data_IF_266176453760
#
_entry.id   IF_266176453760
#
_cell.length_a   1.000
_cell.length_b   1.000
_cell.length_c   1.000
_cell.angle_alpha   90.00
_cell.angle_beta   90.00
_cell.angle_gamma   90.00
#
_symmetry.space_group_name_H-M   'P 1'
#
loop_
_entity.id
_entity.type
_entity.pdbx_description
1 polymer ?
#
# COMPACT_ATOMS: atom_id res chain seq x y z
N UNK A 1 34.15 49.31 -13.48
CA UNK A 1 33.94 50.81 -13.66
C UNK A 1 34.65 51.56 -12.40
N UNK A 2 35.36 52.58 -12.98
CA UNK A 2 36.05 53.67 -11.84
C UNK A 2 35.01 54.37 -10.93
N UNK A 3 36.32 54.27 -9.69
CA UNK A 3 35.14 54.69 -8.97
C UNK A 3 34.79 56.39 -9.49
N UNK A 4 33.51 56.74 -9.04
CA UNK A 4 33.29 58.23 -9.51
C UNK A 4 33.37 58.69 -8.41
N UNK A 5 33.83 59.98 -8.69
CA UNK A 5 34.00 61.47 -7.51
C UNK A 5 33.06 61.81 -7.19
N UNK A 6 32.95 61.30 -5.49
CA UNK A 6 31.56 62.38 -5.05
C UNK A 6 31.27 63.38 -5.71
N UNK A 7 29.84 64.17 -6.13
CA UNK A 7 30.01 65.58 -6.54
C UNK A 7 29.92 66.42 -5.41
N UNK A 8 30.75 67.31 -5.39
CA UNK A 8 30.97 68.43 -4.65
C UNK A 8 30.50 69.56 -4.94
N UNK A 9 29.67 70.00 -4.71
CA UNK A 9 28.74 71.15 -5.22
C UNK A 9 29.11 72.69 -4.21
N UNK A 10 30.21 72.71 -2.87
CA UNK A 10 30.63 73.20 -1.77
C UNK A 10 31.53 73.17 -1.42
N UNK A 11 33.06 73.14 -2.10
CA UNK A 11 34.30 73.46 -2.28
C UNK A 11 34.60 72.39 -1.22
N UNK A 12 33.90 71.76 -1.03
CA UNK A 12 34.71 70.42 0.26
C UNK A 12 36.09 69.76 -0.50
N UNK A 13 37.38 69.74 0.40
CA UNK A 13 38.20 69.10 -0.53
C UNK A 13 37.72 68.01 -0.42
N UNK A 14 37.69 67.54 -2.33
CA UNK A 14 37.54 65.80 -2.82
C UNK A 14 38.75 65.25 -2.78
N UNK A 15 38.87 63.80 -1.98
CA UNK A 15 39.44 62.98 -1.97
C UNK A 15 40.14 62.57 -3.66
N UNK A 16 41.65 62.43 -3.83
CA UNK A 16 42.21 62.09 -4.91
C UNK A 16 41.53 60.60 -5.44
N UNK A 17 41.25 60.96 -7.10
CA UNK A 17 40.78 59.44 -7.75
C UNK A 17 41.39 58.99 -7.26
N UNK A 18 41.07 56.75 -6.50
CA UNK A 18 41.40 56.20 -5.65
C UNK A 18 42.10 54.82 -6.87
N UNK A 19 42.87 54.41 -6.49
CA UNK A 19 44.01 53.72 -7.21
C UNK A 19 43.46 52.38 -7.63
N UNK A 20 43.62 51.50 -8.82
CA UNK A 20 42.78 50.54 -9.18
C UNK A 20 43.65 49.30 -9.34
N UNK A 21 43.88 48.46 -7.95
CA UNK A 21 42.67 48.61 -7.13
C UNK A 21 42.83 49.48 -5.75
N UNK A 22 42.07 49.74 -4.78
CA UNK A 22 42.10 50.60 -3.97
C UNK A 22 43.17 50.06 -2.96
N UNK A 23 43.60 50.85 -2.38
CA UNK A 23 45.02 50.84 -1.87
C UNK A 23 44.03 51.53 0.14
N UNK A 24 44.88 50.95 1.34
CA UNK A 24 44.62 51.40 2.37
C UNK A 24 44.23 52.90 2.45
N UNK A 25 45.11 53.72 1.66
CA UNK A 25 45.28 55.22 1.98
C UNK A 25 44.12 55.79 0.92
N UNK A 26 43.49 55.17 -0.11
CA UNK A 26 42.15 55.55 -0.72
C UNK A 26 41.04 55.18 0.45
N UNK A 27 41.18 54.21 0.91
CA UNK A 27 40.11 53.93 2.65
C UNK A 27 40.46 54.85 3.18
N UNK A 28 41.52 55.34 3.31
CA UNK A 28 41.41 55.88 4.46
C UNK A 28 41.25 57.33 4.32
N UNK A 29 41.56 58.30 2.86
CA UNK A 29 41.31 59.44 2.33
C UNK A 29 39.75 59.30 2.11
N UNK A 30 38.70 58.13 1.64
CA UNK A 30 37.31 58.35 1.71
C UNK A 30 37.07 58.35 2.76
N UNK A 31 37.26 58.27 4.34
CA UNK A 31 36.98 57.91 5.43
C UNK A 31 37.39 59.46 6.09
N UNK A 32 38.37 60.06 5.62
CA UNK A 32 38.70 61.59 6.11
C UNK A 32 37.50 62.27 5.40
N UNK A 33 36.92 62.06 3.84
CA UNK A 33 36.29 62.99 3.32
C UNK A 33 35.20 62.92 3.61
N UNK A 34 34.38 61.53 4.12
CA UNK A 34 33.33 61.82 5.25
C UNK A 34 33.60 62.74 6.47
N UNK A 35 34.18 62.47 6.77
CA UNK A 35 34.34 62.90 8.31
C UNK A 35 34.27 64.41 8.01
N UNK A 36 34.78 64.72 6.79
CA UNK A 36 34.97 66.41 6.85
C UNK A 36 33.78 67.06 6.24
N UNK A 37 33.02 66.66 5.68
CA UNK A 37 31.29 66.54 5.39
C UNK A 37 30.61 66.55 6.73
N UNK A 38 30.53 65.89 7.78
CA UNK A 38 29.76 65.53 9.08
C UNK A 38 30.23 66.68 9.37
N UNK A 39 30.91 66.70 9.45
CA UNK A 39 32.03 67.82 10.72
C UNK A 39 31.65 69.64 10.35
N UNK A 40 31.53 69.95 8.20
CA UNK A 40 31.32 70.71 7.98
C UNK A 40 28.90 70.85 8.33
N UNK A 41 28.95 69.96 8.26
CA UNK A 41 27.08 69.85 8.36
C UNK A 41 26.92 70.52 9.56
N UNK A 42 27.67 69.71 10.62
CA UNK A 42 27.40 70.64 12.23
C UNK A 42 28.19 71.59 12.30
N UNK A 43 29.10 72.49 11.84
CA UNK A 43 29.64 73.60 11.46
C UNK A 43 28.93 75.27 10.90
N UNK A 44 28.03 74.41 10.07
CA UNK A 44 27.51 75.65 9.54
C UNK A 44 26.28 76.28 10.18
N UNK A 45 26.16 77.19 10.74
CA UNK A 45 25.13 78.29 11.36
C UNK A 45 24.59 79.05 10.35
N UNK A 46 25.10 79.28 9.20
CA UNK A 46 24.74 79.87 8.38
C UNK A 46 23.62 79.68 6.86
N UNK A 47 22.54 79.74 6.49
CA UNK A 47 21.61 78.27 5.48
C UNK A 47 21.66 78.38 4.40
N UNK A 48 22.96 79.46 3.69
CA UNK A 48 23.34 79.86 2.54
C UNK A 48 24.47 78.20 2.21
N UNK A 49 25.29 77.68 3.28
CA UNK A 49 26.33 77.05 3.13
C UNK A 49 26.18 75.15 3.98
N UNK A 50 24.84 75.11 4.26
CA UNK A 50 24.71 73.99 4.86
C UNK A 50 24.71 72.75 3.90
N UNK A 51 25.57 72.05 4.23
CA UNK A 51 25.87 70.74 3.59
C UNK A 51 24.27 69.64 3.55
N UNK A 52 24.29 69.26 2.41
CA UNK A 52 22.89 68.17 2.50
C UNK A 52 23.19 66.96 2.72
N UNK A 53 22.02 66.34 3.21
CA UNK A 53 21.89 65.25 3.01
C UNK A 53 22.44 64.41 1.83
N UNK A 54 22.11 64.35 0.80
CA UNK A 54 22.22 64.63 -0.31
C UNK A 54 24.05 64.45 -0.32
N UNK A 55 24.97 65.51 0.03
CA UNK A 55 26.79 65.04 0.06
C UNK A 55 26.94 64.68 1.32
N UNK A 56 26.47 64.00 1.85
CA UNK A 56 26.81 62.65 3.00
C UNK A 56 26.47 61.61 2.69
N UNK A 57 25.57 61.62 1.86
CA UNK A 57 24.97 60.03 1.17
C UNK A 57 25.82 59.59 0.28
N UNK A 58 26.48 60.68 -0.48
CA UNK A 58 26.75 60.49 -1.77
C UNK A 58 28.70 60.20 -1.25
N UNK A 59 29.53 60.64 0.44
CA UNK A 59 30.30 60.53 0.37
C UNK A 59 30.42 58.93 1.43
N UNK A 60 29.44 58.10 1.74
CA UNK A 60 29.42 57.10 2.01
C UNK A 60 29.23 56.38 1.17
N UNK A 61 28.40 56.51 0.04
CA UNK A 61 28.07 55.26 -0.59
C UNK A 61 30.36 55.49 -1.71
N UNK A 62 30.44 56.58 -1.45
CA UNK A 62 31.85 56.36 -2.00
C UNK A 62 32.73 55.91 -1.27
N UNK A 63 32.39 55.68 -0.42
CA UNK A 63 33.71 55.13 0.83
C UNK A 63 33.37 53.34 1.21
N UNK A 64 31.46 53.29 0.96
CA UNK A 64 31.37 51.75 0.46
C UNK A 64 32.12 51.08 -0.68
N UNK A 65 31.61 51.89 -1.75
CA UNK A 65 32.19 51.39 -2.97
C UNK A 65 34.04 51.14 -3.04
N UNK A 66 34.64 52.20 -2.66
CA UNK A 66 36.01 51.84 -2.41
C UNK A 66 36.43 50.11 -1.39
N UNK A 67 35.80 50.23 -0.32
CA UNK A 67 35.84 49.23 0.50
C UNK A 67 35.39 47.94 -0.28
N UNK A 68 34.62 47.88 -0.98
CA UNK A 68 33.97 46.98 -1.37
C UNK A 68 34.78 46.03 -2.83
N UNK A 69 35.62 47.45 -3.49
CA UNK A 69 36.33 46.93 -4.67
C UNK A 69 37.66 46.40 -4.26
N UNK A 70 38.08 47.22 -2.66
CA UNK A 70 39.17 45.96 -2.04
C UNK A 70 39.12 44.96 -1.67
N UNK A 71 37.93 44.62 -1.04
CA UNK A 71 37.73 43.40 -0.57
C UNK A 71 37.58 42.31 -1.86
N UNK A 72 36.84 42.96 -2.57
CA UNK A 72 36.94 42.32 -4.32
C UNK A 72 38.06 41.58 -5.12
N UNK A 73 39.00 42.49 -4.64
CA UNK A 73 40.21 41.85 -4.42
C UNK A 73 41.49 41.16 -3.79
N UNK A 74 40.70 40.78 -2.71
CA UNK A 74 40.85 39.47 -1.66
C UNK A 74 40.64 38.57 -1.94
N UNK A 75 41.53 37.64 -2.02
CA UNK A 75 41.56 36.39 -2.76
C UNK A 75 40.49 35.80 -1.94
N UNK A 76 40.20 34.95 -2.07
CA UNK A 76 39.03 33.80 -0.75
C UNK A 76 40.18 33.47 0.11
N UNK A 77 39.76 33.10 0.97
CA UNK A 77 40.57 32.85 2.51
C UNK A 77 41.00 31.14 2.40
N UNK A 78 42.43 30.85 2.63
CA UNK A 78 42.62 29.46 2.41
C UNK A 78 42.21 28.34 2.80
N UNK A 79 40.98 28.95 3.98
CA UNK A 79 40.11 28.00 4.43
C UNK A 79 38.70 27.55 3.50
N UNK A 80 38.58 28.38 2.97
CA UNK A 80 37.14 28.32 1.84
C UNK A 80 37.01 27.28 0.72
N UNK A 81 38.43 26.93 0.17
CA UNK A 81 38.13 25.89 -0.93
C UNK A 81 37.81 24.61 -0.54
N UNK A 82 38.66 24.20 0.92
CA UNK A 82 38.53 22.48 1.10
C UNK A 82 37.14 22.58 1.57
N UNK A 83 36.33 23.55 2.35
CA UNK A 83 34.99 24.06 3.26
C UNK A 83 34.18 23.40 1.47
N UNK A 84 34.43 24.45 -0.10
CA UNK A 84 33.78 24.37 -0.97
C UNK A 84 33.85 22.78 -1.56
N UNK A 85 35.06 22.14 -1.33
CA UNK A 85 35.29 20.87 -2.03
C UNK A 85 34.34 19.80 -0.89
N UNK A 86 34.47 20.03 0.52
CA UNK A 86 33.08 19.00 1.42
C UNK A 86 32.11 19.11 0.93
N UNK A 87 31.53 20.54 0.92
CA UNK A 87 29.94 20.68 0.24
C UNK A 87 29.57 19.83 -0.94
N UNK A 88 30.37 20.11 -2.15
CA UNK A 88 30.49 19.46 -2.94
C UNK A 88 30.39 17.97 -2.74
N UNK A 89 30.98 17.17 -2.37
CA UNK A 89 31.02 15.89 -1.69
C UNK A 89 30.15 15.72 -1.05
N UNK A 90 29.75 16.57 -0.07
CA UNK A 90 27.91 15.62 0.31
C UNK A 90 27.17 15.76 0.08
N UNK A 91 26.83 16.96 -1.28
CA UNK A 91 26.00 17.00 -2.23
C UNK A 91 26.13 15.89 -3.01
N UNK A 92 26.94 15.54 -3.68
CA UNK A 92 27.35 14.40 -4.10
C UNK A 92 26.75 12.78 -4.07
N UNK A 93 27.28 12.86 -2.89
CA UNK A 93 26.65 11.99 -1.39
C UNK A 93 25.33 11.58 -1.18
N UNK A 94 24.45 13.30 -1.17
CA UNK A 94 23.21 13.01 -0.74
C UNK A 94 22.38 12.91 -2.37
N UNK A 95 22.78 13.21 -3.49
CA UNK A 95 22.35 12.60 -4.89
C UNK A 95 22.12 11.29 -5.34
N UNK A 96 23.32 10.59 -4.66
CA UNK A 96 23.66 8.90 -4.97
C UNK A 96 22.86 8.93 -4.03
N UNK A 97 22.63 9.08 -2.62
CA UNK A 97 21.40 8.49 -1.32
C UNK A 97 20.15 8.26 -2.34
N UNK A 98 19.59 9.65 -2.70
CA UNK A 98 18.24 9.61 -3.07
C UNK A 98 17.90 8.77 -4.58
N UNK A 99 19.22 8.38 -5.14
CA UNK A 99 19.18 7.96 -6.67
C UNK A 99 18.65 6.38 -5.87
N UNK A 100 19.84 5.76 -4.69
CA UNK A 100 19.39 4.42 -4.01
C UNK A 100 18.09 4.53 -3.35
N UNK A 101 17.30 5.22 -2.72
CA UNK A 101 16.43 5.27 -2.34
C UNK A 101 15.21 4.76 -3.26
N UNK A 102 15.07 5.82 -4.42
CA UNK A 102 14.13 5.69 -5.81
C UNK A 102 14.25 4.19 -6.11
N UNK A 103 15.88 3.26 -6.36
CA UNK A 103 16.05 2.11 -6.59
C UNK A 103 14.79 1.50 -5.55
N UNK A 104 15.33 1.28 -4.61
CA UNK A 104 15.08 0.38 -3.54
C UNK A 104 13.23 0.54 -3.33
N UNK A 105 13.08 1.38 -3.61
CA UNK A 105 11.14 1.62 -3.33
C UNK A 105 11.17 0.79 -5.01
N UNK A 106 11.32 1.12 -6.03
CA UNK A 106 11.38 0.31 -7.15
C UNK A 106 11.51 -1.46 -6.88
N UNK A 107 12.27 -1.84 -6.29
CA UNK A 107 12.50 -2.85 -6.28
C UNK A 107 11.30 -3.31 -5.36
N UNK A 108 11.22 -2.77 -4.25
CA UNK A 108 10.03 -3.24 -3.19
C UNK A 108 8.73 -3.34 -4.37
N UNK A 109 8.28 -2.58 -4.66
CA UNK A 109 7.12 -2.56 -5.68
C UNK A 109 7.22 -3.52 -6.54
N UNK A 110 8.37 -4.47 -7.27
CA UNK A 110 8.56 -5.45 -7.75
C UNK A 110 8.45 -6.80 -6.96
N UNK A 111 9.13 -6.74 -6.10
CA UNK A 111 8.60 -7.78 -5.13
C UNK A 111 7.44 -7.94 -4.61
N UNK A 112 6.74 -7.17 -4.10
CA UNK A 112 5.44 -7.11 -4.19
C UNK A 112 4.16 -7.45 -4.99
N UNK A 113 4.82 -7.33 -6.46
CA UNK A 113 4.17 -8.07 -7.39
C UNK A 113 4.52 -9.50 -7.57
N UNK A 114 5.56 -9.81 -7.74
CA UNK A 114 6.00 -11.36 -7.73
C UNK A 114 5.71 -12.04 -6.72
N UNK A 115 5.53 -11.39 -5.18
CA UNK A 115 4.38 -12.14 -4.36
C UNK A 115 3.15 -12.37 -4.90
N UNK A 116 2.43 -11.21 -4.83
CA UNK A 116 0.67 -11.78 -5.77
C UNK A 116 1.07 -12.48 -6.33
N UNK A 117 1.68 -12.86 -7.51
CA UNK A 117 1.62 -13.64 -8.51
C UNK A 117 1.99 -14.72 -8.13
N UNK A 118 3.05 -15.20 -7.01
CA UNK A 118 3.30 -16.76 -6.92
C UNK A 118 1.56 -17.03 -5.78
N UNK A 119 1.45 -16.23 -4.95
CA UNK A 119 0.45 -16.53 -4.69
C UNK A 119 -0.84 -17.06 -5.21
N UNK A 120 -1.01 -16.69 -6.20
CA UNK A 120 -1.93 -16.85 -7.23
C UNK A 120 -1.67 -18.01 -7.99
N UNK A 121 -0.90 -18.19 -8.07
CA UNK A 121 0.07 -19.42 -8.79
C UNK A 121 -0.22 -20.67 -7.86
N UNK A 122 0.02 -20.50 -6.23
CA UNK A 122 -0.14 -20.95 -5.60
C UNK A 122 -1.41 -21.69 -5.43
N UNK A 123 -2.65 -20.65 -5.55
CA UNK A 123 -4.24 -20.61 -5.09
C UNK A 123 -4.35 -21.99 -6.05
N UNK A 124 -3.94 -21.56 -7.58
CA UNK A 124 -4.08 -22.27 -8.72
C UNK A 124 -3.73 -23.65 -8.70
N UNK A 125 -2.56 -24.00 -8.33
CA UNK A 125 -1.94 -25.56 -7.94
C UNK A 125 -2.74 -26.20 -7.56
N UNK A 126 -3.17 -25.86 -6.28
CA UNK A 126 -3.90 -26.13 -5.02
C UNK A 126 -5.26 -26.60 -5.57
N UNK A 127 -5.80 -25.72 -6.28
CA UNK A 127 -7.29 -26.31 -6.90
C UNK A 127 -7.02 -27.35 -8.42
N UNK A 128 -6.16 -27.26 -8.81
CA UNK A 128 -5.39 -28.21 -9.70
C UNK A 128 -5.00 -29.76 -8.95
N UNK A 129 -4.85 -29.49 -8.01
CA UNK A 129 -4.23 -30.65 -6.84
C UNK A 129 -5.91 -31.21 -6.69
N UNK A 130 -6.43 -30.55 -5.96
CA UNK A 130 -8.00 -30.88 -5.62
C UNK A 130 -8.58 -31.88 -6.71
N UNK A 131 -9.37 -31.27 -7.83
CA UNK A 131 -9.24 -31.42 -9.08
C UNK A 131 -8.72 -32.99 -9.43
N UNK A 132 -7.58 -33.15 -9.51
CA UNK A 132 -6.61 -34.59 -9.79
C UNK A 132 -6.82 -35.23 -8.50
N UNK A 133 -7.53 -35.24 -7.41
CA UNK A 133 -7.59 -36.35 -6.04
C UNK A 133 -8.75 -36.40 -6.61
N UNK A 134 -9.87 -35.76 -6.61
CA UNK A 134 -11.22 -36.20 -7.02
C UNK A 134 -11.23 -36.90 -8.20
N UNK A 135 -10.72 -36.79 -9.26
CA UNK A 135 -11.01 -37.45 -10.68
C UNK A 135 -10.08 -38.82 -10.46
N UNK A 136 -9.10 -38.91 -9.51
CA UNK A 136 -8.95 -40.06 -8.85
C UNK A 136 -9.22 -41.04 -7.89
N UNK A 137 -10.15 -40.24 -7.26
CA UNK A 137 -11.13 -41.24 -6.39
C UNK A 137 -12.26 -41.46 -7.20
N UNK A 138 -13.11 -40.78 -8.25
CA UNK A 138 -14.01 -41.12 -8.84
C UNK A 138 -13.49 -42.04 -9.78
N UNK A 139 -12.49 -42.22 -10.34
CA UNK A 139 -11.76 -43.41 -11.29
C UNK A 139 -11.31 -44.55 -10.38
N UNK A 140 -11.32 -44.70 -10.00
CA UNK A 140 -11.02 -46.02 -8.65
C UNK A 140 -12.65 -46.17 -8.05
N UNK A 141 -13.37 -45.50 -8.21
CA UNK A 141 -15.23 -46.23 -7.16
C UNK A 141 -16.03 -46.78 -8.54
N UNK A 142 -15.08 -45.97 -9.82
CA UNK A 142 -15.64 -46.52 -11.48
C UNK A 142 -15.43 -48.17 -11.54
N UNK A 143 -14.26 -48.40 -10.77
CA UNK A 143 -13.32 -49.56 -10.84
C UNK A 143 -13.84 -50.65 -9.73
N UNK A 144 -14.99 -50.29 -8.43
CA UNK A 144 -15.03 -50.89 -7.12
C UNK A 144 -16.38 -51.20 -7.45
N UNK A 145 -17.20 -51.32 -8.33
CA UNK A 145 -17.93 -51.96 -8.35
C UNK A 145 -19.28 -51.26 -7.62
N UNK A 146 -19.84 -52.29 -6.31
CA UNK A 146 -20.89 -52.02 -5.37
C UNK A 146 -19.94 -51.13 -4.07
N UNK A 147 -19.24 -51.06 -4.16
CA UNK A 147 -18.11 -51.01 -2.71
C UNK A 147 -18.29 -51.94 -1.64
N UNK A 148 -18.61 -53.30 -1.61
CA UNK A 148 -18.58 -54.30 -0.37
C UNK A 148 -16.90 -54.55 -0.81
N UNK A 149 -16.71 -55.43 -1.61
CA UNK A 149 -15.34 -55.95 -1.70
C UNK A 149 -14.17 -54.40 -1.35
N UNK A 150 -14.81 -53.68 -2.33
CA UNK A 150 -13.33 -52.47 -2.00
C UNK A 150 -14.41 -51.07 -1.91
N UNK A 151 -14.20 -50.73 -0.56
CA UNK A 151 -15.24 -49.41 -0.55
C UNK A 151 -14.40 -48.28 -1.35
N UNK A 152 -15.81 -47.18 -2.01
CA UNK A 152 -15.67 -46.02 -2.31
C UNK A 152 -14.42 -45.15 -1.67
N UNK A 153 -13.56 -44.98 -2.54
CA UNK A 153 -12.97 -43.67 -1.92
C UNK A 153 -13.64 -42.38 -1.93
N UNK A 154 -13.65 -41.35 -0.61
CA UNK A 154 -14.52 -40.04 -0.61
C UNK A 154 -14.03 -39.19 -1.27
N UNK A 155 -14.86 -38.92 -2.42
CA UNK A 155 -14.40 -38.26 -3.82
C UNK A 155 -15.01 -36.86 -2.65
N UNK A 156 -13.67 -35.78 -2.42
CA UNK A 156 -14.00 -34.36 -2.11
C UNK A 156 -15.51 -33.15 -3.17
N UNK A 157 -15.51 -32.74 -2.45
CA UNK A 157 -16.08 -31.40 -2.74
C UNK A 157 -15.61 -30.73 -4.28
N UNK A 158 -16.19 -29.67 -4.80
CA UNK A 158 -15.04 -28.96 -5.76
C UNK A 158 -14.20 -27.81 -5.41
N UNK A 159 -14.68 -27.12 -3.92
CA UNK A 159 -13.88 -26.66 -3.10
C UNK A 159 -12.39 -27.21 -2.32
N UNK A 160 -12.79 -28.89 -2.28
CA UNK A 160 -11.75 -29.52 -1.63
C UNK A 160 -12.12 -30.03 -0.49
N UNK A 161 -13.23 -29.68 0.22
CA UNK A 161 -13.65 -30.08 1.72
C UNK A 161 -14.51 -31.45 1.68
N UNK A 162 -14.16 -31.76 2.33
CA UNK A 162 -14.35 -33.25 2.78
C UNK A 162 -15.57 -33.81 3.37
N UNK A 163 -16.53 -34.62 2.91
CA UNK A 163 -18.22 -34.84 3.48
C UNK A 163 -18.21 -34.54 4.45
N UNK A 164 -17.58 -35.21 5.80
CA UNK A 164 -17.35 -35.38 6.86
C UNK A 164 -17.08 -34.02 8.03
N UNK A 165 -16.63 -33.37 6.97
CA UNK A 165 -16.41 -31.58 7.37
C UNK A 165 -17.44 -31.14 7.33
N UNK A 166 -18.27 -31.39 6.63
CA UNK A 166 -20.06 -30.94 6.27
C UNK A 166 -21.24 -31.51 7.18
N UNK A 167 -20.49 -32.71 8.17
CA UNK A 167 -21.44 -33.31 9.00
C UNK A 167 -22.53 -34.19 7.78
N UNK A 168 -21.52 -34.47 6.69
CA UNK A 168 -22.61 -35.76 6.16
C UNK A 168 -21.74 -37.04 6.12
N UNK A 169 -22.28 -38.29 6.42
CA UNK A 169 -21.87 -39.50 6.05
C UNK A 169 -21.10 -40.22 4.64
N UNK A 170 -19.83 -40.54 5.14
CA UNK A 170 -18.80 -40.91 3.99
C UNK A 170 -19.51 -41.74 2.89
N UNK A 171 -19.52 -41.40 1.99
CA UNK A 171 -20.09 -42.67 0.31
C UNK A 171 -19.09 -43.64 0.29
N UNK A 172 -19.49 -45.05 1.35
CA UNK A 172 -18.23 -45.65 1.11
C UNK A 172 -18.77 -47.25 0.64
N UNK A 173 -19.96 -46.93 -0.05
CA UNK A 173 -20.45 -47.97 -0.71
C UNK A 173 -22.10 -47.37 -1.24
N UNK A 174 -22.69 -48.45 -2.14
CA UNK A 174 -24.00 -47.61 -2.94
C UNK A 174 -25.08 -48.14 -1.50
N UNK A 175 -25.06 -49.00 -0.53
CA UNK A 175 -26.22 -48.97 0.19
C UNK A 175 -26.13 -47.43 1.17
N UNK A 176 -25.05 -47.11 1.52
CA UNK A 176 -24.50 -45.69 2.07
C UNK A 176 -25.51 -44.98 1.44
N UNK A 177 -25.30 -44.65 -0.07
CA UNK A 177 -26.30 -43.89 -0.80
C UNK A 177 -27.45 -43.87 -1.04
N UNK A 178 -27.73 -45.38 -0.64
CA UNK A 178 -29.62 -45.48 -0.68
C UNK A 178 -29.90 -44.80 0.54
N UNK A 179 -28.83 -45.24 1.47
CA UNK A 179 -30.01 -45.09 3.12
C UNK A 179 -29.82 -43.42 3.48
N UNK A 180 -28.95 -42.52 2.44
CA UNK A 180 -28.79 -41.32 3.06
C UNK A 180 -30.76 -40.93 3.48
N UNK A 181 -30.33 -39.54 4.26
CA UNK A 181 -31.64 -39.13 4.48
C UNK A 181 -32.08 -38.19 3.71
N UNK A 182 -33.07 -37.03 3.07
CA UNK A 182 -33.79 -36.83 1.83
C UNK A 182 -33.24 -35.32 2.36
N UNK A 183 -32.66 -34.64 3.72
CA UNK A 183 -31.72 -33.48 3.94
C UNK A 183 -30.26 -33.88 3.37
N UNK A 184 -29.33 -35.10 3.83
CA UNK A 184 -28.46 -35.33 3.21
C UNK A 184 -28.03 -35.45 1.39
N UNK A 185 -29.03 -36.03 1.01
CA UNK A 185 -28.89 -36.18 -0.06
C UNK A 185 -29.21 -35.00 -1.08
N UNK A 186 -29.97 -34.02 -0.52
CA UNK A 186 -29.88 -32.74 -0.93
C UNK A 186 -28.53 -31.83 -0.58
N UNK A 187 -28.42 -32.18 0.30
CA UNK A 187 -26.81 -31.31 0.78
C UNK A 187 -25.77 -31.60 -0.17
N UNK A 188 -25.46 -33.11 -0.03
CA UNK A 188 -24.49 -33.74 -1.13
C UNK A 188 -24.94 -33.35 -2.86
N UNK A 189 -26.24 -33.40 -3.26
CA UNK A 189 -26.66 -32.58 -4.66
C UNK A 189 -25.90 -31.19 -4.83
N UNK A 190 -26.41 -30.06 -3.71
CA UNK A 190 -25.81 -28.66 -3.68
C UNK A 190 -24.51 -28.96 -3.56
N UNK A 191 -23.98 -29.38 -2.71
CA UNK A 191 -22.43 -29.23 -2.84
C UNK A 191 -21.26 -29.47 -3.74
N UNK A 192 -21.97 -31.07 -4.52
CA UNK A 192 -21.43 -31.45 -5.45
C UNK A 192 -21.36 -30.72 -7.24
N UNK A 193 -22.82 -29.53 -6.72
CA UNK A 193 -23.39 -28.72 -8.12
C UNK A 193 -23.50 -29.51 -8.91
N UNK A 194 -24.14 -30.46 -8.92
CA UNK A 194 -24.92 -31.64 -10.09
C UNK A 194 -26.19 -30.85 -10.53
N UNK A 195 -26.09 -30.79 -11.91
CA UNK A 195 -27.19 -29.75 -12.62
C UNK A 195 -28.22 -30.11 -13.06
N UNK A 196 -28.46 -31.72 -13.20
CA UNK A 196 -29.78 -32.82 -13.67
C UNK A 196 -31.10 -31.98 -12.51
N UNK A 197 -31.99 -31.92 -13.83
CA UNK A 197 -33.38 -32.06 -13.05
C UNK A 197 -34.24 -33.23 -12.37
N UNK A 198 -33.41 -33.36 -10.96
CA UNK A 198 -33.93 -34.62 -10.33
C UNK A 198 -34.76 -34.25 -9.59
N UNK A 199 -35.80 -34.38 -10.19
CA UNK A 199 -37.35 -34.10 -9.09
C UNK A 199 -37.83 -35.25 -7.89
N UNK A 200 -36.85 -36.34 -8.11
CA UNK A 200 -37.40 -37.50 -6.94
C UNK A 200 -35.91 -37.60 -5.92
N UNK A 201 -36.29 -38.04 -5.20
CA UNK A 201 -35.21 -38.30 -3.99
C UNK A 201 -33.99 -39.47 -5.01
N UNK A 202 -34.34 -40.42 -5.56
CA UNK A 202 -33.94 -41.64 -5.81
C UNK A 202 -33.34 -41.30 -7.06
N UNK A 203 -33.67 -40.25 -7.75
CA UNK A 203 -32.96 -39.74 -8.87
C UNK A 203 -31.70 -39.10 -8.49
N UNK A 204 -32.21 -38.19 -7.38
CA UNK A 204 -31.04 -37.65 -6.77
C UNK A 204 -29.95 -38.33 -6.32
N UNK A 205 -29.91 -39.08 -5.41
CA UNK A 205 -29.15 -40.47 -4.99
C UNK A 205 -28.80 -41.04 -6.31
N UNK A 206 -29.47 -41.34 -7.28
CA UNK A 206 -28.67 -42.00 -8.64
C UNK A 206 -27.50 -41.22 -9.16
N UNK A 207 -28.17 -39.80 -9.48
CA UNK A 207 -27.17 -38.82 -9.77
C UNK A 207 -25.97 -38.63 -8.86
N UNK A 208 -26.03 -38.17 -7.68
CA UNK A 208 -24.74 -38.63 -6.23
C UNK A 208 -23.96 -39.78 -6.67
N UNK A 209 -24.42 -40.81 -6.85
CA UNK A 209 -24.16 -42.20 -7.04
C UNK A 209 -23.06 -42.33 -8.48
N UNK A 210 -23.67 -41.84 -9.68
CA UNK A 210 -23.11 -41.42 -11.05
C UNK A 210 -21.84 -40.67 -10.57
N UNK A 211 -22.02 -39.63 -10.37
CA UNK A 211 -21.21 -38.42 -9.68
C UNK A 211 -19.86 -38.54 -9.21
N UNK A 212 -20.01 -39.59 -8.30
CA UNK A 212 -18.80 -40.04 -7.09
C UNK A 212 -18.34 -41.43 -7.77
N UNK A 213 -18.57 -41.59 -9.31
CA UNK A 213 -17.51 -42.89 -10.04
C UNK A 213 -18.80 -44.15 -9.77
N UNK A 214 -19.94 -44.50 -9.12
CA UNK A 214 -20.60 -45.51 -8.87
C UNK A 214 -21.16 -45.80 -10.56
N UNK A 215 -20.57 -47.24 -10.68
CA UNK A 215 -21.33 -47.87 -12.22
C UNK A 215 -22.11 -49.37 -11.52
N UNK A 216 -22.53 -49.52 -10.21
CA UNK A 216 -23.23 -50.15 -9.41
C UNK A 216 -24.78 -49.97 -9.68
N UNK A 217 -25.89 -50.45 -10.24
CA UNK A 217 -27.40 -51.05 -10.59
C UNK A 217 -27.82 -50.48 -9.68
N UNK A 218 -28.53 -49.33 -9.42
CA UNK A 218 -29.38 -48.64 -8.23
C UNK A 218 -30.66 -49.40 -8.44
N UNK A 219 -30.64 -50.96 -8.72
CA UNK A 219 -32.18 -51.37 -8.49
C UNK A 219 -33.02 -50.59 -7.39
N UNK A 220 -33.49 -49.64 -7.93
CA UNK A 220 -34.76 -48.91 -6.96
C UNK A 220 -35.68 -50.48 -7.70
N UNK A 221 -36.12 -51.33 -6.51
CA UNK A 221 -37.00 -52.21 -6.06
C UNK A 221 -38.10 -50.83 -6.40
N UNK A 222 -38.93 -51.06 -7.44
CA UNK A 222 -40.25 -50.33 -7.54
C UNK A 222 -41.10 -50.87 -6.81
N UNK A 223 -41.30 -50.60 -5.43
CA UNK A 223 -42.08 -51.16 -4.60
C UNK A 223 -43.23 -49.95 -4.90
N UNK A 224 -43.91 -50.93 -5.44
CA UNK A 224 -45.16 -50.16 -6.36
C UNK A 224 -46.34 -49.98 -4.81
N UNK A 225 -46.36 -48.32 -5.42
CA UNK A 225 -47.52 -47.92 -4.67
C UNK A 225 -48.22 -48.62 -3.91
N UNK A 226 -46.97 -48.52 -2.21
CA UNK A 226 -47.99 -48.59 -1.06
C UNK A 226 -48.58 -47.70 -0.76
N UNK A 227 -49.40 -46.66 -1.73
CA UNK A 227 -50.13 -46.06 -0.87
C UNK A 227 -51.10 -46.19 0.18
N UNK A 228 -50.21 -46.50 1.62
CA UNK A 228 -50.77 -46.41 3.01
C UNK A 228 -50.48 -45.10 3.77
N UNK A 229 -51.86 -44.42 3.62
CA UNK A 229 -52.20 -43.60 3.75
C UNK A 229 -52.91 -43.76 5.10
N UNK A 230 -51.87 -44.20 6.51
CA UNK A 230 -52.62 -44.11 7.89
C UNK A 230 -53.06 -43.24 8.29
N UNK A 231 -54.01 -42.46 7.56
CA UNK A 231 -55.06 -41.69 8.61
C UNK A 231 -54.91 -42.15 10.19
N UNK A 232 -54.13 -41.46 11.06
CA UNK A 232 -54.59 -41.87 12.31
C UNK A 232 -54.88 -41.04 13.12
N UNK A 233 -56.02 -39.83 13.22
CA UNK A 233 -56.77 -39.72 14.16
C UNK A 233 -56.66 -40.01 15.48
N UNK A 234 -56.39 -39.04 16.94
CA UNK A 234 -56.19 -39.27 18.35
C UNK A 234 -56.24 -38.01 18.46
N UNK A 235 -57.55 -37.59 18.67
CA UNK A 235 -58.26 -36.26 19.02
C UNK A 235 -58.16 -36.76 21.07
N UNK A 236 -57.28 -36.19 21.75
CA UNK A 236 -57.58 -36.63 23.25
C UNK A 236 -57.15 -35.37 24.10
N UNK A 237 -58.09 -34.21 24.03
CA UNK A 237 -58.18 -33.77 25.42
C UNK A 237 -58.32 -34.16 26.38
N UNK A 238 -56.98 -33.47 27.25
CA UNK A 238 -57.45 -33.74 28.98
C UNK A 238 -57.23 -32.65 29.49
N UNK A 239 -58.44 -31.99 29.39
CA UNK A 239 -58.48 -30.61 30.51
C UNK A 239 -57.89 -31.60 31.59
N UNK A 240 -57.20 -31.18 32.78
CA UNK A 240 -57.15 -31.44 34.30
C UNK A 240 -56.20 -29.92 34.98
N UNK A 241 -57.72 -29.02 35.83
CA UNK A 241 -57.53 -27.89 36.24
C UNK A 241 -57.30 -28.84 37.07
N UNK A 242 -55.68 -28.37 38.15
CA UNK A 242 -54.84 -28.91 39.01
C UNK A 242 -54.75 -27.53 40.22
N UNK A 243 -55.32 -26.35 40.46
CA UNK A 243 -55.37 -25.59 41.29
C UNK A 243 -54.99 -26.09 42.41
N UNK A 244 -54.22 -25.20 43.50
CA UNK A 244 -53.34 -26.10 44.41
C UNK A 244 -52.76 -24.74 44.85
N UNK A 245 -53.05 -23.94 45.63
CA UNK A 245 -52.56 -23.09 46.51
C UNK A 245 -51.44 -23.20 47.83
N UNK A 246 -50.96 -22.42 48.22
CA UNK A 246 -50.55 -22.39 49.55
C UNK A 246 -49.22 -22.85 49.70
N UNK A 247 -47.67 -22.21 50.30
CA UNK A 247 -47.71 -20.83 51.39
C UNK A 247 -46.21 -20.74 51.64
N UNK A 248 -46.11 -19.61 52.11
CA UNK A 248 -44.78 -19.30 53.07
C UNK A 248 -43.69 -19.23 51.99
#
# INVERSE_FOLDING_TARGET
>A
MALVLPTNGRNVRTPLPPNDPPTSADIYAASDYLNRIRFQALAANDMQARVTDEDIANAHEYLHCAIAKKVATAAAPPWFTPVQQQMNTMQQQMNTMQQQMITIQQENTITRQQLNTMQQQMNAMQGQLNDVKREQNIAYNFTAGPGWPYPYKIVPFPDGTLPNAQNLPPLTNIRVIRDLSSADTRKYYRLYGIKLPATTLDAQRLAIALHIGSTAPMLFVEDGDGDGAGAGAGAGAGDDDGDGDDDE
#
